data_IF_809915677836
#
_entry.id   IF_809915677836
#
_cell.length_a   1.000
_cell.length_b   1.000
_cell.length_c   1.000
_cell.angle_alpha   90.00
_cell.angle_beta   90.00
_cell.angle_gamma   90.00
#
_symmetry.space_group_name_H-M   'P 1'
#
loop_
_entity.id
_entity.type
_entity.pdbx_description
1 polymer ?
#
# COMPACT_ATOMS: atom_id res chain seq x y z
N UNK A 1 26.13 -2.61 9.42
CA UNK A 1 24.45 -2.24 9.23
C UNK A 1 24.09 -3.18 8.18
N UNK A 2 23.17 -4.59 8.75
CA UNK A 2 22.39 -5.11 7.00
C UNK A 2 21.28 -4.47 6.96
N UNK A 3 21.88 -4.27 5.37
CA UNK A 3 20.85 -3.75 4.78
C UNK A 3 19.50 -4.67 4.13
N UNK A 4 18.20 -3.96 4.40
CA UNK A 4 16.74 -5.08 4.36
C UNK A 4 16.60 -4.98 2.95
N UNK A 5 16.13 -6.27 2.16
CA UNK A 5 16.04 -6.50 0.99
C UNK A 5 14.03 -5.72 0.63
N UNK A 6 13.65 -5.74 0.01
CA UNK A 6 12.11 -5.55 -0.49
C UNK A 6 11.59 -6.65 -1.34
N UNK A 7 9.70 -6.48 -1.09
CA UNK A 7 9.04 -7.09 -1.22
C UNK A 7 8.21 -5.94 -2.05
N UNK A 8 8.03 -6.16 -3.32
CA UNK A 8 7.81 -4.90 -3.76
C UNK A 8 6.05 -5.46 -4.44
N UNK A 9 5.32 -4.61 -4.10
CA UNK A 9 3.91 -4.80 -4.88
C UNK A 9 3.84 -3.21 -5.72
N UNK A 10 3.40 -3.55 -6.73
CA UNK A 10 3.62 -2.64 -7.89
C UNK A 10 2.18 -2.48 -8.89
N UNK A 11 1.87 -1.26 -8.83
CA UNK A 11 0.67 -0.78 -9.43
C UNK A 11 -0.46 -1.47 -9.34
N UNK A 12 -0.67 -1.90 -8.33
CA UNK A 12 -2.02 -2.56 -7.37
C UNK A 12 -3.11 -1.82 -7.94
N UNK A 13 -4.01 -1.84 -8.34
CA UNK A 13 -5.30 -1.39 -8.87
C UNK A 13 -6.18 -1.92 -7.61
N UNK A 14 -6.98 -0.65 -7.31
CA UNK A 14 -8.04 -0.96 -6.05
C UNK A 14 -9.25 -0.21 -6.19
N UNK A 15 -10.07 -0.15 -5.66
CA UNK A 15 -10.97 0.68 -6.03
C UNK A 15 -11.67 1.18 -4.54
N UNK A 16 -12.05 2.24 -4.57
CA UNK A 16 -12.42 2.81 -3.67
C UNK A 16 -13.12 4.23 -3.33
N UNK A 17 -14.00 4.50 -2.16
CA UNK A 17 -14.48 5.78 -2.34
C UNK A 17 -13.54 6.57 -1.65
N UNK A 18 -12.82 7.85 -2.12
CA UNK A 18 -11.72 8.59 -1.39
C UNK A 18 -11.91 9.90 -2.13
N UNK A 19 -11.41 11.23 -0.92
CA UNK A 19 -11.65 12.56 -1.87
C UNK A 19 -11.96 13.89 -0.70
N UNK A 20 -11.91 14.90 -1.49
CA UNK A 20 -11.81 16.22 -0.77
C UNK A 20 -12.96 16.64 -0.19
N UNK A 21 -14.00 16.43 -1.54
CA UNK A 21 -15.33 16.43 -1.75
C UNK A 21 -16.28 15.49 -1.01
N UNK A 22 -17.17 15.66 -1.11
CA UNK A 22 -18.85 14.46 -0.51
C UNK A 22 -19.07 13.97 -2.20
N UNK A 23 -18.92 14.98 -3.20
CA UNK A 23 -19.51 14.38 -4.03
C UNK A 23 -18.21 13.02 -4.97
N UNK A 24 -17.07 13.58 -4.38
CA UNK A 24 -15.73 12.52 -4.59
C UNK A 24 -15.91 11.33 -3.86
N UNK A 25 -16.52 11.11 -2.71
CA UNK A 25 -16.48 9.89 -2.11
C UNK A 25 -17.92 9.17 -1.96
N UNK A 26 -18.50 9.77 -3.05
CA UNK A 26 -19.96 9.26 -3.45
C UNK A 26 -19.94 8.23 -4.40
N UNK A 27 -18.66 7.82 -4.96
CA UNK A 27 -18.62 6.94 -6.29
C UNK A 27 -16.84 6.25 -6.20
N UNK A 28 -17.13 5.45 -6.28
CA UNK A 28 -15.88 4.42 -6.20
C UNK A 28 -15.16 4.94 -7.39
N UNK A 29 -13.31 5.20 -7.31
CA UNK A 29 -12.61 5.16 -8.45
C UNK A 29 -11.53 4.41 -7.79
N UNK A 30 -11.08 4.50 -9.51
CA UNK A 30 -9.62 3.61 -9.30
C UNK A 30 -8.76 4.59 -8.53
N UNK A 31 -7.39 3.82 -7.76
CA UNK A 31 -7.00 3.94 -7.01
C UNK A 31 -5.23 2.97 -7.01
N UNK A 32 -4.46 3.45 -7.53
CA UNK A 32 -2.69 2.90 -7.61
C UNK A 32 -2.10 2.95 -6.13
N UNK A 33 -1.72 1.60 -5.93
CA UNK A 33 -1.05 1.74 -4.64
C UNK A 33 -0.24 0.56 -5.38
N UNK A 34 1.42 1.15 -4.56
CA UNK A 34 2.53 1.00 -5.24
C UNK A 34 3.00 0.45 -3.36
N UNK A 35 3.38 -0.90 -2.69
CA UNK A 35 4.09 -0.88 -1.73
C UNK A 35 5.59 -1.49 -1.70
N UNK A 36 6.21 -0.85 -0.93
CA UNK A 36 7.76 -1.90 -0.83
C UNK A 36 7.60 -2.04 0.63
N UNK A 37 8.13 -3.29 0.98
CA UNK A 37 7.71 -3.53 2.48
C UNK A 37 9.34 -4.56 2.53
N UNK A 38 9.86 -3.50 3.45
CA UNK A 38 11.37 -3.38 4.16
C UNK A 38 11.31 -4.52 5.15
N UNK A 39 12.19 -5.97 4.35
CA UNK A 39 12.53 -6.81 5.47
C UNK A 39 13.57 -7.16 5.07
N UNK A 40 14.21 -9.10 5.80
CA UNK A 40 15.16 -9.50 5.68
C UNK A 40 14.86 -10.57 5.06
N UNK A 41 15.02 -10.98 3.93
CA UNK A 41 14.62 -11.85 3.07
C UNK A 41 15.53 -13.33 3.34
N UNK A 42 16.87 -13.14 4.32
CA UNK A 42 17.50 -14.50 3.56
C UNK A 42 17.48 -15.70 4.25
N UNK A 43 16.36 -15.32 5.45
CA UNK A 43 15.54 -16.91 6.04
C UNK A 43 14.65 -17.57 5.34
N UNK A 44 13.95 -16.69 4.12
CA UNK A 44 13.17 -17.53 3.34
C UNK A 44 14.20 -17.73 2.21
N UNK A 45 14.67 -17.59 1.80
CA UNK A 45 15.72 -17.55 0.37
C UNK A 45 16.43 -18.74 0.95
N UNK A 46 16.52 -19.23 2.19
CA UNK A 46 17.40 -20.26 3.04
C UNK A 46 16.48 -21.82 2.92
N UNK A 47 15.32 -21.78 3.37
CA UNK A 47 14.57 -22.13 3.73
C UNK A 47 13.50 -22.65 2.73
N UNK A 48 13.08 -21.74 2.01
CA UNK A 48 12.41 -22.01 0.97
C UNK A 48 11.14 -22.25 1.30
N UNK A 49 10.63 -21.95 2.50
CA UNK A 49 9.11 -21.82 3.80
C UNK A 49 9.19 -20.78 3.47
N UNK A 50 7.16 -21.09 3.26
CA UNK A 50 6.20 -19.63 2.96
C UNK A 50 6.08 -19.11 4.66
N UNK A 51 6.43 -19.90 5.23
CA UNK A 51 5.93 -19.16 6.77
C UNK A 51 7.33 -17.74 7.39
N UNK A 52 8.27 -18.26 6.38
CA UNK A 52 9.56 -16.88 6.76
C UNK A 52 9.47 -15.95 5.39
N UNK A 53 8.40 -16.04 5.09
CA UNK A 53 8.19 -14.79 4.14
C UNK A 53 7.21 -14.07 4.44
N UNK A 54 7.25 -13.00 4.00
CA UNK A 54 5.80 -11.82 3.28
C UNK A 54 5.11 -12.73 2.50
N UNK A 55 3.79 -12.95 2.77
CA UNK A 55 2.91 -13.23 1.69
C UNK A 55 2.67 -12.32 0.98
N UNK A 56 2.86 -11.61 -0.40
CA UNK A 56 2.31 -10.41 -0.74
C UNK A 56 0.60 -10.64 -1.13
N UNK A 57 0.62 -12.01 -1.84
CA UNK A 57 -0.72 -11.93 -2.58
C UNK A 57 -1.62 -11.56 -1.33
N UNK A 58 -1.46 -12.42 -0.12
CA UNK A 58 -2.86 -11.82 1.09
C UNK A 58 -2.14 -10.13 1.61
N UNK A 59 -1.20 -9.68 1.12
CA UNK A 59 -0.87 -8.51 1.49
C UNK A 59 -1.66 -7.75 0.84
N UNK A 60 -1.74 -7.84 -0.73
CA UNK A 60 -2.51 -7.29 -2.00
C UNK A 60 -3.66 -7.48 -1.10
N UNK A 61 -4.52 -9.12 -1.31
CA UNK A 61 -5.81 -8.86 -0.98
C UNK A 61 -6.06 -7.65 0.84
N UNK A 62 -5.92 -7.76 1.44
CA UNK A 62 -5.84 -6.93 2.35
C UNK A 62 -6.25 -5.36 1.87
N UNK A 63 -5.01 -4.68 1.08
CA UNK A 63 -4.76 -3.64 0.65
C UNK A 63 -6.41 -3.49 0.01
N UNK A 64 -6.27 -4.34 -1.26
CA UNK A 64 -7.78 -4.20 -1.87
C UNK A 64 -8.88 -4.05 -0.90
N UNK A 65 -9.03 -4.71 0.28
CA UNK A 65 -10.35 -4.68 0.96
C UNK A 65 -10.18 -3.99 1.88
N UNK A 66 -9.35 -2.86 2.14
CA UNK A 66 -9.15 -1.74 2.59
C UNK A 66 -9.70 -0.36 1.96
N UNK A 67 -8.93 -0.71 0.88
CA UNK A 67 -9.39 0.69 -0.29
C UNK A 67 -11.45 0.56 -0.59
N UNK A 68 -11.32 -0.39 -0.44
CA UNK A 68 -13.35 -0.81 -0.57
C UNK A 68 -14.29 -0.58 0.52
N UNK A 69 -13.27 -0.47 1.74
CA UNK A 69 -13.63 0.08 3.23
C UNK A 69 -13.37 1.56 3.33
N UNK A 70 -12.70 1.83 2.51
CA UNK A 70 -12.05 3.66 2.96
C UNK A 70 -13.20 4.31 2.73
N UNK A 71 -13.09 5.70 3.78
CA UNK A 71 -14.09 6.61 4.07
C UNK A 71 -13.31 7.64 3.79
N UNK A 72 -12.08 8.14 3.85
CA UNK A 72 -10.92 8.62 3.64
C UNK A 72 -11.45 9.63 2.95
N UNK A 73 -10.70 11.12 3.33
CA UNK A 73 -10.86 12.53 2.78
C UNK A 73 -9.48 12.62 2.04
N UNK A 74 -8.99 12.05 1.90
CA UNK A 74 -7.15 12.84 2.22
C UNK A 74 -6.53 11.09 1.44
N UNK A 75 -5.45 11.48 0.37
CA UNK A 75 -4.39 10.53 0.10
C UNK A 75 -3.83 9.45 1.31
N UNK A 76 -3.35 10.72 1.80
CA UNK A 76 -2.33 10.75 2.78
C UNK A 76 -2.54 9.85 4.23
N UNK A 77 -4.30 10.39 4.77
CA UNK A 77 -4.56 9.52 5.67
C UNK A 77 -4.62 7.67 5.10
N UNK A 78 -4.97 7.71 3.84
CA UNK A 78 -4.99 5.95 3.39
C UNK A 78 -3.98 5.73 3.30
N UNK A 79 -2.68 6.46 2.47
CA UNK A 79 -1.56 5.55 2.24
C UNK A 79 -0.85 5.27 3.75
N UNK A 80 -1.47 6.17 5.05
CA UNK A 80 -1.23 5.49 6.48
C UNK A 80 -2.01 4.64 7.16
N UNK A 81 -2.90 4.41 6.63
CA UNK A 81 -3.67 3.20 7.01
C UNK A 81 -3.02 2.66 6.13
N UNK A 82 -2.73 2.18 5.17
CA UNK A 82 -1.67 1.33 4.31
C UNK A 82 -0.36 1.08 5.25
N UNK A 83 0.18 1.79 5.50
CA UNK A 83 1.28 1.63 6.26
C UNK A 83 1.58 1.14 7.49
N UNK A 84 -0.06 1.56 8.29
CA UNK A 84 0.02 0.67 9.37
C UNK A 84 -0.36 -0.59 9.13
N UNK A 85 -1.43 -1.13 8.26
CA UNK A 85 -1.37 -2.62 7.74
C UNK A 85 -0.47 -3.30 7.26
N UNK A 86 0.73 -2.58 6.96
CA UNK A 86 1.74 -3.51 6.53
C UNK A 86 3.07 -3.76 7.46
N UNK A 87 3.23 -2.53 8.13
CA UNK A 87 4.16 -2.51 9.44
C UNK A 87 3.17 -3.37 10.43
N UNK A 88 2.01 -3.75 10.53
CA UNK A 88 1.60 -5.02 11.79
C UNK A 88 1.90 -6.19 10.95
N UNK A 89 2.55 -6.72 9.85
CA UNK A 89 3.20 -8.11 9.76
C UNK A 89 4.68 -7.81 10.49
N UNK A 90 5.14 -8.80 11.16
CA UNK A 90 6.13 -9.15 12.36
C UNK A 90 6.94 -8.93 11.55
N UNK A 91 7.41 -9.33 10.05
CA UNK A 91 8.70 -9.69 9.32
C UNK A 91 9.08 -8.13 8.55
N UNK A 92 7.86 -7.45 9.03
CA UNK A 92 8.29 -6.22 8.22
C UNK A 92 8.42 -4.86 8.98
N UNK A 93 9.95 -4.25 8.91
CA UNK A 93 10.35 -3.03 9.72
C UNK A 93 9.89 -2.25 9.16
N UNK A 94 9.90 -1.68 7.87
CA UNK A 94 9.90 -0.40 6.58
C UNK A 94 8.77 -0.44 5.88
N UNK A 95 8.10 0.27 5.50
CA UNK A 95 7.19 0.31 4.13
C UNK A 95 7.34 1.75 3.52
N UNK A 96 7.52 1.97 2.12
CA UNK A 96 7.18 2.97 1.37
C UNK A 96 5.80 2.54 0.49
N UNK A 97 5.01 3.88 0.88
CA UNK A 97 3.55 3.39 0.30
C UNK A 97 3.35 5.04 -0.37
N UNK A 98 3.10 4.20 -2.11
CA UNK A 98 2.63 4.94 -2.71
C UNK A 98 1.46 4.78 -3.02
N UNK A 99 0.44 6.23 -3.30
CA UNK A 99 -1.01 6.20 -3.50
C UNK A 99 -1.51 7.11 -4.10
N UNK A 100 -1.91 6.68 -5.90
CA UNK A 100 -2.30 7.39 -6.51
C UNK A 100 -3.79 7.92 -6.85
N UNK A 101 -4.36 8.80 -7.41
CA UNK A 101 -6.00 8.68 -7.98
C UNK A 101 -5.32 9.34 -9.45
N UNK A 102 -5.93 8.31 -10.61
CA UNK A 102 -5.60 8.85 -12.00
C UNK A 102 -6.43 9.48 -12.86
N UNK A 103 -7.76 9.92 -11.92
CA UNK A 103 -8.71 10.52 -12.74
C UNK A 103 -8.81 11.92 -11.86
N UNK A 104 -8.11 12.34 -10.89
CA UNK A 104 -8.33 13.42 -9.87
C UNK A 104 -8.03 14.68 -10.13
N UNK A 105 -7.15 15.03 -11.62
CA UNK A 105 -7.02 16.16 -12.07
C UNK A 105 -6.24 16.21 -13.87
N UNK A 106 -7.28 16.92 -14.20
CA UNK A 106 -7.42 16.90 -15.68
C UNK A 106 -5.67 17.26 -16.41
N UNK A 107 -5.36 16.51 -17.18
CA UNK A 107 -4.33 17.03 -17.56
C UNK A 107 -2.96 16.51 -17.00
N UNK A 108 -3.05 15.56 -15.83
CA UNK A 108 -1.87 14.54 -15.05
C UNK A 108 -2.57 13.46 -15.27
N UNK A 109 -2.03 12.70 -15.53
CA UNK A 109 -1.53 10.89 -15.81
C UNK A 109 -2.23 10.63 -13.99
N UNK A 110 -1.43 10.88 -13.46
CA UNK A 110 -1.98 10.75 -11.63
C UNK A 110 -1.66 11.68 -10.71
N UNK A 111 -2.35 12.12 -9.56
CA UNK A 111 -1.71 12.81 -8.40
C UNK A 111 -2.02 11.70 -7.53
N UNK A 112 -0.68 11.71 -6.32
CA UNK A 112 -0.93 11.33 -5.23
C UNK A 112 0.10 11.55 -4.32
N UNK A 113 0.09 10.65 -3.06
CA UNK A 113 1.26 10.94 -2.24
C UNK A 113 2.19 9.40 -2.21
N UNK A 114 3.32 9.72 -1.44
CA UNK A 114 4.19 8.89 -1.39
C UNK A 114 5.10 8.78 0.12
N UNK A 115 4.68 8.12 1.04
CA UNK A 115 5.41 8.07 2.56
C UNK A 115 6.12 6.80 2.97
N UNK A 116 7.13 7.36 3.65
CA UNK A 116 7.92 6.22 4.27
C UNK A 116 7.76 6.11 5.80
N UNK A 117 7.26 4.66 6.27
CA UNK A 117 7.14 4.54 7.91
C UNK A 117 8.13 3.39 8.22
N UNK A 118 8.26 3.51 9.27
CA UNK A 118 8.82 2.80 9.56
C UNK A 118 8.42 2.47 11.47
N UNK A 119 9.08 0.83 11.74
CA UNK A 119 8.46 0.99 13.39
C UNK A 119 9.30 1.48 13.86
#
# INVERSE_FOLDING_TARGET
MSKLDKIIIRDLLTRGKIGISEAERSVPQDILVNAELFTDTRKAAGSDSIDDCVNYSTMAKKIMALAEKNGRKTVEAFAQDIADLCLAHELVRKVRIRVEKTSAVRFTKAVGVEIEREK
#
